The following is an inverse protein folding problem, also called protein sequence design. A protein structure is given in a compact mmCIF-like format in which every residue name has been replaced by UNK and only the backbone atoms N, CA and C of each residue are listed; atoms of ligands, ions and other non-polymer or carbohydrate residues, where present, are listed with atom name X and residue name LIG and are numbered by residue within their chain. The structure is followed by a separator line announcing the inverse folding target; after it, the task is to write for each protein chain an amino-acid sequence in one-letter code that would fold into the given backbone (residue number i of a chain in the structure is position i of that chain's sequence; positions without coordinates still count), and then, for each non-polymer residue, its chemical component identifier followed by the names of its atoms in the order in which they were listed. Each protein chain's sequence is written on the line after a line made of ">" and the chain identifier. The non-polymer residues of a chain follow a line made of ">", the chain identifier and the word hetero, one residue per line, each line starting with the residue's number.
data_IF_954893225304
#
_entry.id   IF_954893225304
#
_cell.length_a   1.000
_cell.length_b   1.000
_cell.length_c   1.000
_cell.angle_alpha   90.00
_cell.angle_beta   90.00
_cell.angle_gamma   90.00
#
_symmetry.space_group_name_H-M   'P 1'
#
loop_
_entity.id
_entity.type
_entity.pdbx_description
1 polymer ?
#
# COMPACT_ATOMS: atom_id res chain seq x y z
N UNK A 1 -13.74 17.30 12.59
CA UNK A 1 -12.37 17.50 13.38
C UNK A 1 -11.49 18.59 12.76
N UNK A 2 -11.01 19.68 13.27
CA UNK A 2 -9.83 20.11 13.03
C UNK A 2 -8.72 19.67 12.37
N UNK A 3 -7.87 20.63 11.78
CA UNK A 3 -6.87 19.59 10.86
C UNK A 3 -6.12 19.40 12.00
N UNK A 4 -5.74 20.31 12.85
CA UNK A 4 -4.66 20.48 13.75
C UNK A 4 -5.13 19.00 14.97
N UNK A 5 -5.59 18.90 15.36
CA UNK A 5 -6.24 17.92 16.13
C UNK A 5 -5.92 16.46 15.42
N UNK A 6 -6.25 16.39 14.31
CA UNK A 6 -5.87 14.96 13.35
C UNK A 6 -4.76 14.80 13.20
N UNK A 7 -3.96 15.66 12.87
CA UNK A 7 -2.51 15.90 12.78
C UNK A 7 -1.29 15.49 14.37
N UNK A 8 -1.93 16.39 15.40
CA UNK A 8 -1.47 16.01 16.48
C UNK A 8 -1.47 14.74 16.88
N UNK A 9 -2.70 13.89 16.69
CA UNK A 9 -3.09 12.46 17.12
C UNK A 9 -1.60 11.51 16.97
N UNK A 10 -1.37 11.50 15.78
CA UNK A 10 -0.27 11.10 14.99
C UNK A 10 1.16 11.67 15.10
N UNK A 11 0.93 12.62 15.48
CA UNK A 11 2.87 13.93 15.70
C UNK A 11 2.78 14.45 14.34
N UNK A 12 1.98 14.96 13.58
CA UNK A 12 1.84 15.79 12.69
C UNK A 12 1.60 16.93 12.82
N UNK A 13 1.87 17.66 11.55
CA UNK A 13 1.66 19.23 11.90
C UNK A 13 0.40 19.49 10.66
N UNK A 14 -0.77 20.34 11.09
CA UNK A 14 -1.45 20.83 9.69
C UNK A 14 -1.06 21.86 9.05
N UNK A 15 -1.09 21.84 8.05
CA UNK A 15 -0.55 22.97 6.93
C UNK A 15 -1.95 24.00 6.37
N UNK A 16 -1.58 25.10 6.06
CA UNK A 16 -2.42 25.83 5.48
C UNK A 16 -2.53 25.40 3.58
N UNK A 17 -3.87 25.38 3.52
CA UNK A 17 -4.44 24.77 2.27
C UNK A 17 -3.80 25.60 1.52
N UNK A 18 -3.32 27.32 1.35
CA UNK A 18 -2.94 27.72 0.72
C UNK A 18 -1.87 27.53 0.18
N UNK A 19 -0.66 26.69 0.95
CA UNK A 19 0.72 26.72 0.90
C UNK A 19 1.14 24.97 0.27
N UNK A 20 0.23 24.17 0.58
CA UNK A 20 0.58 22.73 0.07
C UNK A 20 1.03 22.42 -1.08
N UNK A 21 0.47 22.56 -2.06
CA UNK A 21 1.38 22.86 -3.89
C UNK A 21 2.75 23.28 -3.79
N UNK A 22 3.21 24.28 -2.92
CA UNK A 22 4.08 24.53 -2.97
C UNK A 22 5.02 23.67 -1.95
N UNK A 23 4.59 23.07 -1.04
CA UNK A 23 5.21 21.89 0.12
C UNK A 23 5.55 20.58 -0.42
N UNK A 24 4.87 20.23 -1.38
CA UNK A 24 4.68 18.82 -2.39
C UNK A 24 6.07 18.06 -2.04
N UNK A 25 7.10 18.91 -2.55
CA UNK A 25 8.67 18.39 -2.77
C UNK A 25 9.15 18.15 -1.01
N UNK A 26 8.73 18.67 -0.35
CA UNK A 26 9.33 18.08 1.40
C UNK A 26 8.43 16.62 2.00
N UNK A 27 7.74 15.77 0.86
CA UNK A 27 7.30 14.54 0.95
C UNK A 27 7.67 13.78 -0.52
N UNK A 28 7.83 12.45 0.33
CA UNK A 28 7.71 11.24 -0.32
C UNK A 28 6.87 10.47 -0.54
N UNK A 29 5.72 10.79 -0.22
CA UNK A 29 4.11 10.06 -0.04
C UNK A 29 3.66 10.81 0.20
N UNK A 30 2.53 10.61 -1.09
CA UNK A 30 0.85 11.78 -0.76
C UNK A 30 0.09 11.50 -0.66
N UNK A 31 -1.38 11.48 0.07
CA UNK A 31 -2.41 11.07 0.17
C UNK A 31 -3.39 11.71 -0.04
N UNK A 32 -4.33 11.62 -1.38
CA UNK A 32 -5.56 12.69 -1.22
C UNK A 32 -6.51 11.89 -1.33
N UNK A 33 -7.52 12.28 -0.31
CA UNK A 33 -8.73 11.83 0.18
C UNK A 33 -10.26 12.82 0.68
N UNK A 34 -10.19 14.19 -0.64
CA UNK A 34 -10.89 14.58 -0.36
C UNK A 34 -12.01 14.75 -1.08
N UNK A 35 -13.48 15.25 -0.61
CA UNK A 35 -14.65 15.18 -0.66
C UNK A 35 -15.12 16.47 -2.25
N UNK A 36 -13.97 17.21 -2.78
CA UNK A 36 -14.08 18.38 -3.46
C UNK A 36 -14.58 17.93 -4.73
N UNK A 37 -13.98 17.12 -5.36
CA UNK A 37 -14.88 16.26 -6.47
C UNK A 37 -13.68 17.42 -7.55
N UNK A 38 -12.76 17.91 -7.18
CA UNK A 38 -11.87 18.87 -8.22
C UNK A 38 -10.78 18.06 -7.92
N UNK A 39 -9.81 18.54 -9.22
CA UNK A 39 -8.53 18.41 -9.43
C UNK A 39 -7.53 19.60 -8.43
N UNK A 40 -6.65 19.18 -7.63
CA UNK A 40 -6.34 20.07 -6.72
C UNK A 40 -4.82 19.48 -7.07
N UNK A 41 -4.35 18.65 -7.27
CA UNK A 41 -2.70 18.69 -7.59
C UNK A 41 -2.94 18.13 -9.34
N UNK A 42 -2.06 19.67 -10.02
CA UNK A 42 -2.02 19.25 -11.80
C UNK A 42 -0.32 18.62 -11.91
N UNK A 43 -0.28 18.36 -13.03
CA UNK A 43 1.16 18.07 -13.51
C UNK A 43 2.23 18.96 -13.15
N UNK A 44 1.79 20.43 -13.77
CA UNK A 44 2.86 21.10 -13.21
C UNK A 44 3.04 21.39 -11.83
N UNK A 45 2.35 20.73 -10.68
CA UNK A 45 2.27 21.06 -9.44
C UNK A 45 3.52 19.86 -9.27
N UNK A 46 3.19 18.91 -9.58
CA UNK A 46 4.21 17.97 -9.46
C UNK A 46 5.45 17.84 -10.07
N UNK A 47 5.33 18.63 -11.24
CA UNK A 47 6.85 18.79 -12.47
C UNK A 47 7.42 19.84 -11.42
N UNK A 48 6.87 20.93 -10.74
CA UNK A 48 8.02 21.95 -9.90
C UNK A 48 8.29 20.74 -8.66
N UNK A 49 7.75 20.09 -8.20
CA UNK A 49 8.10 19.47 -6.89
C UNK A 49 9.12 18.56 -6.82
N UNK A 50 9.16 17.97 -8.10
CA UNK A 50 10.20 16.95 -8.72
C UNK A 50 11.43 17.73 -8.87
N UNK A 51 11.28 18.91 -9.65
CA UNK A 51 12.57 19.78 -9.85
C UNK A 51 13.09 20.19 -8.58
N UNK A 52 12.55 20.64 -7.21
CA UNK A 52 13.22 20.80 -6.21
C UNK A 52 13.80 19.78 -5.54
N UNK A 53 13.29 18.21 -5.73
CA UNK A 53 14.05 17.21 -4.87
C UNK A 53 14.08 16.06 -6.03
N UNK A 54 15.33 16.01 -6.95
CA UNK A 54 15.79 15.65 -8.18
C UNK A 54 16.37 14.11 -7.46
N UNK A 55 15.67 12.98 -8.30
CA UNK A 55 16.39 11.64 -8.12
C UNK A 55 15.51 10.73 -7.06
N UNK A 56 14.67 11.87 -6.28
CA UNK A 56 13.89 11.04 -5.12
C UNK A 56 12.27 10.36 -5.87
N UNK A 57 12.24 9.29 -5.41
CA UNK A 57 10.63 8.64 -5.64
C UNK A 57 9.43 9.84 -5.08
N UNK A 58 8.50 9.52 -5.65
CA UNK A 58 7.27 10.53 -5.28
C UNK A 58 6.08 9.34 -5.47
N UNK A 59 5.73 9.05 -4.09
CA UNK A 59 4.41 8.26 -4.33
C UNK A 59 2.89 8.99 -4.12
N UNK A 60 1.94 8.96 -5.02
CA UNK A 60 0.85 9.55 -5.08
C UNK A 60 0.18 8.75 -4.87
N UNK A 61 -1.14 8.60 -3.99
CA UNK A 61 -2.28 8.09 -3.73
C UNK A 61 -3.60 8.43 -3.58
N UNK A 62 -4.28 8.33 -4.73
CA UNK A 62 -5.38 9.46 -4.48
C UNK A 62 -6.74 8.19 -4.91
N UNK A 63 -7.00 8.60 -3.25
CA UNK A 63 -8.45 7.99 -2.62
C UNK A 63 -9.94 8.84 -3.01
N UNK A 64 -9.49 9.50 -3.60
CA UNK A 64 -10.87 10.38 -4.48
C UNK A 64 -11.74 10.25 -5.59
N UNK A 65 -12.86 10.07 -5.89
CA UNK A 65 -13.71 10.21 -6.42
C UNK A 65 -14.97 11.04 -6.85
N UNK A 66 -15.01 11.63 -7.88
CA UNK A 66 -13.36 12.01 -8.78
C UNK A 66 -12.53 12.38 -8.35
N UNK A 67 -11.58 11.93 -9.21
CA UNK A 67 -9.53 12.05 -8.94
C UNK A 67 -9.19 13.43 -8.15
N UNK A 68 -8.63 13.85 -7.58
CA UNK A 68 -8.06 15.06 -6.61
C UNK A 68 -6.82 15.01 -7.56
N UNK A 69 -6.05 13.98 -8.38
CA UNK A 69 -4.79 14.41 -8.98
C UNK A 69 -4.91 14.19 -10.25
N UNK A 70 -4.34 14.89 -11.30
CA UNK A 70 -3.82 15.11 -12.88
C UNK A 70 -3.32 13.10 -13.04
N UNK A 71 -3.86 12.52 -13.58
CA UNK A 71 -3.53 11.39 -14.39
C UNK A 71 -2.16 11.57 -15.00
N UNK A 72 -1.69 12.39 -15.50
CA UNK A 72 -0.44 12.59 -16.65
C UNK A 72 0.11 12.91 -15.10
N UNK A 73 0.20 13.01 -14.42
CA UNK A 73 1.74 13.09 -13.68
C UNK A 73 2.32 11.88 -13.31
N UNK A 74 1.63 10.75 -13.94
CA UNK A 74 2.02 9.28 -13.84
C UNK A 74 3.36 9.38 -14.90
N UNK A 75 3.06 10.40 -16.11
CA UNK A 75 4.27 10.56 -17.06
C UNK A 75 5.53 10.81 -16.10
N UNK A 76 5.82 11.64 -15.54
CA UNK A 76 6.77 12.03 -14.80
C UNK A 76 8.10 11.23 -14.73
N UNK A 77 8.78 10.94 -14.69
CA UNK A 77 9.77 10.27 -14.30
C UNK A 77 10.28 10.31 -12.55
N UNK A 78 10.28 8.86 -12.04
CA UNK A 78 10.08 8.77 -10.74
C UNK A 78 8.83 9.05 -10.02
N UNK A 79 7.80 9.35 -10.68
CA UNK A 79 6.52 9.22 -9.77
C UNK A 79 5.41 8.29 -10.18
N UNK A 80 5.23 7.90 -8.77
CA UNK A 80 4.01 6.54 -9.19
C UNK A 80 2.79 7.33 -8.59
N UNK A 81 1.33 6.84 -9.64
CA UNK A 81 0.01 7.59 -9.28
C UNK A 81 -0.31 6.19 -8.65
N UNK A 82 -0.86 5.88 -7.71
CA UNK A 82 -1.94 4.88 -7.49
C UNK A 82 -2.97 5.49 -6.79
N UNK A 83 -4.37 4.79 -6.88
CA UNK A 83 -5.94 5.05 -6.26
C UNK A 83 -5.82 3.67 -5.62
N UNK A 84 -6.89 4.19 -5.00
CA UNK A 84 -7.85 2.93 -3.67
C UNK A 84 -7.79 1.37 -4.14
N UNK A 85 -8.47 1.31 -5.19
CA UNK A 85 -8.20 -0.21 -5.97
C UNK A 85 -6.84 -0.66 -6.26
N UNK A 86 -6.18 -0.07 -7.06
CA UNK A 86 -4.35 -0.27 -6.95
C UNK A 86 -3.92 -0.89 -5.73
N UNK A 87 -4.31 -0.11 -4.75
CA UNK A 87 -3.66 -0.47 -3.10
C UNK A 87 -4.54 -1.97 -2.87
N UNK A 88 -5.77 -1.87 -2.97
CA UNK A 88 -6.35 -3.27 -2.67
C UNK A 88 -6.00 -4.30 -3.72
N UNK A 89 -5.69 -4.15 -5.00
CA UNK A 89 -5.06 -5.43 -5.77
C UNK A 89 -3.62 -6.23 -5.33
N UNK A 90 -2.38 -4.91 -4.93
CA UNK A 90 -1.66 -5.69 -4.27
C UNK A 90 -1.79 -6.32 -2.52
N UNK A 91 -3.18 -5.51 -1.57
CA UNK A 91 -3.28 -6.46 -0.57
C UNK A 91 -4.34 -7.31 -1.06
N UNK A 92 -4.51 -8.06 -1.80
CA UNK A 92 -5.29 -8.66 -2.75
C UNK A 92 -4.48 -10.23 -2.41
N UNK A 93 -3.30 -9.41 -3.72
CA UNK A 93 -2.18 -11.06 -4.03
C UNK A 93 -1.74 -11.17 -2.58
N UNK A 94 -1.30 -10.33 -2.25
CA UNK A 94 -0.53 -10.28 -0.39
C UNK A 94 -1.77 -11.57 0.10
N UNK A 95 -2.78 -11.30 0.57
CA UNK A 95 -3.73 -12.07 1.03
C UNK A 95 -3.50 -13.51 0.47
N UNK A 96 -3.54 -13.35 -0.85
CA UNK A 96 -3.33 -15.15 -1.92
C UNK A 96 -1.95 -15.81 -1.64
N UNK A 97 -1.21 -14.66 -1.67
CA UNK A 97 0.34 -15.63 -1.37
C UNK A 97 -0.10 -16.49 0.02
N UNK A 98 -0.25 -15.47 1.06
CA UNK A 98 -0.21 -15.95 2.78
C UNK A 98 -0.89 -17.30 2.44
N UNK A 99 -2.52 -17.51 1.97
CA UNK A 99 -3.91 -18.34 2.24
C UNK A 99 -2.26 -19.55 1.41
N UNK A 100 -1.70 -19.54 0.22
CA UNK A 100 -1.52 -20.39 -0.63
C UNK A 100 -0.43 -21.31 0.34
N UNK A 101 0.51 -20.36 1.30
CA UNK A 101 1.60 -20.79 2.10
C UNK A 101 0.77 -21.30 3.20
N UNK A 102 -0.31 -20.75 3.35
CA UNK A 102 -0.99 -21.64 4.93
C UNK A 102 -1.46 -23.12 4.58
N UNK A 103 -1.97 -23.22 2.97
CA UNK A 103 -2.49 -24.82 2.61
C UNK A 103 -1.02 -25.86 2.22
N UNK A 104 -0.23 -25.29 1.48
CA UNK A 104 1.62 -25.62 1.73
C UNK A 104 1.34 -26.78 3.34
N UNK A 105 1.71 -25.59 3.61
CA UNK A 105 1.94 -26.01 5.33
C UNK A 105 0.87 -27.02 6.02
N UNK A 106 -0.12 -27.10 5.69
CA UNK A 106 -1.11 -28.14 5.95
C UNK A 106 -1.37 -29.61 5.33
N UNK A 107 -0.96 -29.22 4.10
CA UNK A 107 -0.56 -30.62 3.13
C UNK A 107 0.71 -31.27 3.95
N UNK A 108 1.91 -30.45 4.06
CA UNK A 108 2.80 -31.03 4.81
C UNK A 108 2.73 -31.76 5.90
N UNK A 109 1.80 -31.18 6.94
CA UNK A 109 1.99 -31.45 8.09
C UNK A 109 0.99 -33.03 7.74
N UNK A 110 -0.20 -32.53 7.36
CA UNK A 110 -0.86 -33.83 6.73
C UNK A 110 -0.20 -35.70 5.95
N UNK A 111 0.93 -34.99 5.40
CA UNK A 111 1.63 -36.25 5.04
C UNK A 111 2.84 -36.55 5.87
N UNK A 112 3.05 -35.55 7.12
CA UNK A 112 4.04 -35.83 8.11
C UNK A 112 3.04 -37.14 9.20
N UNK A 113 2.14 -36.59 9.27
CA UNK A 113 1.02 -37.44 10.12
C UNK A 113 0.94 -38.82 9.44
N UNK A 114 0.61 -39.02 8.52
CA UNK A 114 0.22 -40.08 7.96
C UNK A 114 1.60 -41.23 7.59
N UNK A 115 2.57 -40.93 7.65
CA UNK A 115 4.09 -41.36 7.95
C UNK A 115 4.25 -41.62 9.36
N UNK A 116 3.77 -41.18 10.35
CA UNK A 116 4.18 -41.59 11.62
C UNK A 116 2.75 -41.98 12.28
N UNK A 117 1.74 -42.39 11.41
CA UNK A 117 0.71 -43.50 11.68
C UNK A 117 0.98 -45.30 11.54
N UNK A 118 2.00 -44.82 9.87
CA UNK A 118 2.28 -45.97 9.53
C UNK A 118 3.82 -46.55 10.28
N UNK A 119 4.39 -45.68 10.87
CA UNK A 119 5.42 -46.19 11.77
C UNK A 119 5.04 -46.64 12.74
N UNK A 120 3.94 -46.43 13.43
CA UNK A 120 3.46 -46.73 14.95
C UNK A 120 3.01 -48.24 14.62
N UNK A 121 2.06 -48.13 13.83
CA UNK A 121 1.17 -49.37 13.12
C UNK A 121 2.29 -50.66 12.98
N UNK A 122 3.28 -50.38 12.26
CA UNK A 122 4.52 -51.14 11.43
C UNK A 122 4.88 -51.64 12.88
N UNK A 123 4.62 -50.98 13.90
CA UNK A 123 5.93 -51.07 15.04
C UNK A 123 5.23 -51.50 16.31
N UNK A 124 3.75 -51.50 16.25
CA UNK A 124 2.61 -52.83 16.75
C UNK A 124 2.57 -53.96 16.18
N UNK A 125 2.71 -54.73 15.02
CA UNK A 125 2.86 -55.84 14.34
C UNK A 125 4.03 -57.00 14.94
N UNK A 126 4.96 -56.47 15.85
CA UNK A 126 5.81 -57.46 16.50
C UNK A 126 5.19 -58.35 16.76
N UNK A 127 4.83 -60.05 16.10
CA UNK A 127 4.52 -60.99 17.02
C UNK A 127 5.48 -61.65 17.73
N UNK A 128 4.94 -62.55 19.26
CA UNK A 128 5.50 -62.87 20.71
C UNK A 128 5.72 -63.99 19.88
#
# INVERSE_FOLDING_TARGET
>A
RKPDELAEKFGGFAMAYERFQDSLHLFDVILTSTSSGKIMITFDDIKRAVKKSPGKPLFLIDASVPRNIEEEVSRIDNVFLYNMDDVSAIANENLRMRMTEVERCRGALAGRAARLWEQMTSQLSLPS
#
